data_IF_162404928577
#
_entry.id   IF_162404928577
#
_cell.length_a   1.000
_cell.length_b   1.000
_cell.length_c   1.000
_cell.angle_alpha   90.00
_cell.angle_beta   90.00
_cell.angle_gamma   90.00
#
_symmetry.space_group_name_H-M   'P 1'
#
loop_
_entity.id
_entity.type
_entity.pdbx_description
1 polymer ?
#
# COMPACT_ATOMS: atom_id res chain seq x y z
N UNK A 1 3.58 -20.91 13.89
CA UNK A 1 3.09 -21.09 14.57
C UNK A 1 2.92 -19.59 16.35
N UNK A 2 2.08 -19.38 16.38
CA UNK A 2 2.30 -18.37 17.45
C UNK A 2 2.18 -18.48 18.91
N UNK A 3 1.37 -19.44 19.16
CA UNK A 3 1.04 -20.50 20.22
C UNK A 3 0.32 -21.56 20.32
N UNK A 4 0.14 -22.60 21.17
CA UNK A 4 -0.55 -23.82 21.51
C UNK A 4 -1.83 -23.64 22.73
N UNK A 5 -2.74 -23.65 22.74
CA UNK A 5 -3.69 -23.98 23.64
C UNK A 5 -4.01 -25.12 24.03
N UNK A 6 -4.12 -25.57 25.17
CA UNK A 6 -4.65 -27.42 25.10
C UNK A 6 -4.46 -27.49 26.48
N UNK A 7 -4.64 -29.04 27.15
CA UNK A 7 -3.91 -30.06 27.76
C UNK A 7 -2.74 -29.88 27.83
N UNK A 8 -1.83 -29.73 28.80
CA UNK A 8 -0.68 -29.89 29.67
C UNK A 8 -0.42 -31.55 29.70
N UNK A 9 0.72 -31.81 30.02
CA UNK A 9 1.22 -33.04 30.61
C UNK A 9 0.10 -33.52 31.60
N UNK A 10 0.01 -32.73 32.38
CA UNK A 10 -0.92 -32.68 33.95
C UNK A 10 -1.89 -32.70 33.53
N UNK A 11 -2.61 -32.67 32.57
CA UNK A 11 -3.61 -32.46 32.62
C UNK A 11 -4.60 -31.19 32.80
N UNK A 12 -3.63 -30.62 33.01
CA UNK A 12 -4.43 -28.83 33.11
C UNK A 12 -4.38 -27.99 31.83
N UNK A 13 -4.81 -27.03 31.84
CA UNK A 13 -4.97 -26.32 30.31
C UNK A 13 -3.85 -25.51 30.71
N UNK A 14 -3.24 -25.28 29.17
CA UNK A 14 -1.91 -24.67 29.12
C UNK A 14 -1.85 -23.96 27.74
N UNK A 15 -1.23 -22.64 27.69
CA UNK A 15 -1.25 -21.83 26.72
C UNK A 15 0.65 -21.61 26.56
N UNK A 16 1.03 -22.09 25.28
CA UNK A 16 2.03 -22.44 25.28
C UNK A 16 3.26 -21.71 23.89
N UNK A 17 3.79 -20.66 23.87
CA UNK A 17 4.40 -19.56 22.69
C UNK A 17 5.49 -19.32 23.33
N UNK A 18 6.09 -19.13 21.83
CA UNK A 18 7.85 -18.43 22.06
C UNK A 18 7.35 -16.80 21.93
N UNK A 19 6.42 -16.29 21.60
CA UNK A 19 5.97 -15.19 22.02
C UNK A 19 5.29 -14.49 23.11
N UNK A 20 5.67 -13.46 23.88
CA UNK A 20 5.87 -12.67 24.99
C UNK A 20 4.36 -12.29 25.07
N UNK A 21 4.17 -11.83 24.10
CA UNK A 21 2.87 -10.72 23.59
C UNK A 21 1.70 -11.51 23.59
N UNK A 22 1.89 -12.96 23.21
CA UNK A 22 0.70 -13.89 22.95
C UNK A 22 0.19 -14.46 24.44
N UNK A 23 1.38 -14.98 25.34
CA UNK A 23 1.06 -15.17 26.33
C UNK A 23 0.33 -14.27 27.30
N UNK A 24 1.01 -12.74 27.01
CA UNK A 24 -0.14 -11.94 28.16
C UNK A 24 -1.15 -11.09 27.43
N UNK A 25 -1.43 -11.62 26.18
CA UNK A 25 -2.94 -11.46 25.34
C UNK A 25 -3.75 -12.75 26.12
N UNK A 26 -3.46 -13.81 26.11
CA UNK A 26 -4.01 -15.06 26.60
C UNK A 26 -4.26 -14.73 28.39
N UNK A 27 -3.38 -14.53 28.73
CA UNK A 27 -3.47 -14.34 30.24
C UNK A 27 -4.21 -13.24 30.52
N UNK A 28 -4.47 -12.09 30.02
CA UNK A 28 -5.66 -11.03 30.15
C UNK A 28 -6.72 -11.92 29.95
N UNK A 29 -6.95 -12.46 28.68
CA UNK A 29 -8.40 -13.09 28.82
C UNK A 29 -8.38 -13.98 29.53
N UNK A 30 -7.85 -14.74 29.57
CA UNK A 30 -8.14 -16.00 30.90
C UNK A 30 -8.55 -15.50 31.65
N UNK A 31 -7.87 -14.59 32.43
CA UNK A 31 -8.13 -13.77 34.07
C UNK A 31 -9.52 -13.01 33.83
N UNK A 32 -9.34 -12.30 32.77
CA UNK A 32 -11.18 -11.45 33.12
C UNK A 32 -12.02 -12.56 32.58
N UNK A 33 -11.92 -13.43 31.77
CA UNK A 33 -13.32 -14.40 31.62
C UNK A 33 -13.68 -15.74 32.27
N UNK A 34 -12.56 -15.85 33.44
CA UNK A 34 -12.61 -16.96 34.14
C UNK A 34 -12.16 -16.62 35.32
N UNK A 35 -11.62 -15.24 36.12
CA UNK A 35 -11.31 -15.16 36.94
C UNK A 35 -10.48 -16.12 37.59
N UNK A 36 -9.54 -17.19 37.11
CA UNK A 36 -9.29 -18.09 37.56
C UNK A 36 -7.72 -17.89 37.95
N UNK A 37 -7.52 -18.80 38.81
CA UNK A 37 -5.82 -18.40 38.98
C UNK A 37 -4.75 -18.99 37.84
N UNK A 38 -3.94 -18.22 37.46
CA UNK A 38 -3.24 -18.32 36.42
C UNK A 38 -1.90 -18.48 36.88
N UNK A 39 -0.55 -19.57 36.25
CA UNK A 39 0.23 -19.62 36.56
C UNK A 39 1.00 -19.06 35.50
N UNK A 40 2.17 -18.47 35.35
CA UNK A 40 3.35 -17.97 34.35
C UNK A 40 4.59 -18.58 34.23
N UNK A 41 4.76 -19.37 33.45
CA UNK A 41 6.06 -20.15 33.79
C UNK A 41 6.64 -20.11 32.68
N UNK A 42 7.79 -20.21 32.46
CA UNK A 42 8.87 -20.09 31.19
C UNK A 42 10.00 -21.49 31.08
N UNK A 43 9.73 -21.90 29.95
CA UNK A 43 10.18 -23.40 30.24
C UNK A 43 11.51 -22.89 28.82
N UNK A 44 12.97 -23.39 29.43
CA UNK A 44 13.99 -22.92 28.67
C UNK A 44 13.60 -24.59 28.38
N UNK A 45 14.40 -24.58 27.05
CA UNK A 45 14.66 -25.95 25.85
C UNK A 45 16.59 -26.30 26.27
N UNK A 46 16.00 -27.64 26.92
CA UNK A 46 17.58 -28.26 27.15
C UNK A 46 18.91 -28.43 26.07
N UNK A 47 18.39 -28.15 25.09
CA UNK A 47 18.60 -28.05 23.27
C UNK A 47 19.16 -27.14 22.68
N UNK A 48 19.28 -26.38 23.38
CA UNK A 48 19.32 -24.48 22.81
C UNK A 48 18.44 -24.40 21.87
N UNK A 49 17.25 -24.60 21.84
CA UNK A 49 15.97 -24.10 21.22
C UNK A 49 15.58 -23.12 21.58
N UNK A 50 14.39 -22.04 21.22
CA UNK A 50 14.58 -20.74 21.53
C UNK A 50 13.17 -21.15 23.16
N UNK A 51 13.44 -20.57 23.91
CA UNK A 51 12.83 -20.32 25.11
C UNK A 51 11.08 -20.22 24.66
N UNK A 52 10.60 -20.53 25.59
CA UNK A 52 8.83 -21.38 25.39
C UNK A 52 8.03 -19.99 26.76
N UNK A 53 7.04 -19.16 26.72
CA UNK A 53 6.29 -18.92 27.85
C UNK A 53 5.05 -19.67 27.47
N UNK A 54 4.73 -19.69 29.15
CA UNK A 54 3.47 -20.89 29.53
C UNK A 54 3.06 -19.71 30.18
N UNK A 55 1.18 -20.09 29.99
CA UNK A 55 0.26 -20.01 31.35
C UNK A 55 -0.38 -21.15 31.26
N UNK A 56 -0.41 -21.44 32.68
CA UNK A 56 -1.45 -22.45 33.01
C UNK A 56 -2.37 -21.96 34.16
N UNK A 57 -3.38 -22.98 33.49
CA UNK A 57 -4.34 -22.87 34.75
C UNK A 57 -4.20 -23.38 35.81
N UNK A 58 -3.77 -22.93 37.08
CA UNK A 58 -3.46 -23.59 38.18
C UNK A 58 -4.45 -24.94 39.40
N UNK A 59 -6.13 -24.46 38.59
CA UNK A 59 -6.33 -25.97 39.16
C UNK A 59 -6.95 -26.78 38.05
N UNK A 60 -7.16 -28.19 38.56
CA UNK A 60 -8.37 -29.14 38.04
C UNK A 60 -9.09 -28.83 37.67
N UNK A 61 -10.12 -27.85 38.42
CA UNK A 61 -11.82 -27.55 38.71
C UNK A 61 -11.86 -26.50 37.56
N UNK A 62 -11.01 -25.68 37.73
CA UNK A 62 -10.91 -24.38 36.67
C UNK A 62 -10.24 -25.09 35.69
N UNK A 63 -9.80 -25.46 35.18
CA UNK A 63 -9.37 -26.41 33.50
C UNK A 63 -10.59 -26.98 33.36
N UNK A 64 -11.12 -27.86 33.84
CA UNK A 64 -12.50 -28.64 32.99
C UNK A 64 -13.22 -27.48 32.87
N UNK A 65 -13.77 -26.66 33.67
CA UNK A 65 -15.11 -25.53 33.34
C UNK A 65 -14.19 -24.48 32.07
N UNK A 66 -12.84 -24.23 32.23
CA UNK A 66 -12.75 -23.74 30.73
C UNK A 66 -12.73 -25.16 29.60
N UNK A 67 -11.99 -26.03 29.81
CA UNK A 67 -12.40 -26.63 28.69
C UNK A 67 -13.32 -27.20 27.79
N UNK A 68 -14.61 -27.04 28.80
CA UNK A 68 -15.75 -27.64 28.61
C UNK A 68 -16.41 -26.33 27.53
N UNK A 69 -16.45 -24.75 28.69
CA UNK A 69 -16.78 -23.91 27.56
C UNK A 69 -16.30 -23.18 26.22
N UNK A 70 -14.86 -23.70 26.19
CA UNK A 70 -13.95 -23.90 24.87
C UNK A 70 -13.99 -24.88 23.98
N UNK A 71 -15.31 -26.03 24.82
CA UNK A 71 -15.23 -26.78 23.63
C UNK A 71 -13.54 -27.88 23.50
N UNK A 72 -12.48 -27.53 24.22
CA UNK A 72 -11.50 -28.40 24.01
C UNK A 72 -11.64 -29.19 24.56
N UNK A 73 -11.41 -30.71 23.66
CA UNK A 73 -11.05 -32.17 24.78
C UNK A 73 -12.52 -33.00 24.43
N UNK A 74 -12.52 -33.87 24.27
CA UNK A 74 -14.00 -34.45 24.47
C UNK A 74 -14.36 -35.15 25.77
N UNK A 75 -15.50 -34.63 26.46
CA UNK A 75 -16.14 -35.42 27.69
C UNK A 75 -17.66 -34.65 27.24
N UNK A 76 -18.44 -35.51 26.76
CA UNK A 76 -20.34 -36.14 26.94
C UNK A 76 -20.41 -36.67 27.81
N UNK A 77 -21.31 -36.67 28.78
CA UNK A 77 -22.37 -37.01 28.15
C UNK A 77 -23.33 -36.42 28.72
N UNK A 78 -24.86 -36.10 28.26
CA UNK A 78 -25.85 -35.52 28.66
C UNK A 78 -26.62 -34.01 28.91
N UNK A 79 -26.66 -33.58 28.31
CA UNK A 79 -26.90 -32.30 29.59
C UNK A 79 -27.23 -31.49 27.92
N UNK A 80 -27.62 -31.03 26.99
CA UNK A 80 -28.13 -30.28 26.12
C UNK A 80 -27.33 -28.62 25.96
N UNK A 81 -26.05 -29.39 25.22
CA UNK A 81 -25.01 -28.29 25.11
C UNK A 81 -25.20 -27.26 23.73
N UNK A 82 -26.26 -27.04 23.31
CA UNK A 82 -26.34 -26.12 22.13
C UNK A 82 -26.32 -24.85 23.21
N UNK A 83 -25.53 -24.51 24.14
CA UNK A 83 -25.40 -23.35 25.04
C UNK A 83 -24.23 -22.90 26.15
N UNK A 84 -23.14 -23.69 25.27
CA UNK A 84 -22.21 -23.04 25.71
C UNK A 84 -21.63 -21.49 24.71
N UNK A 85 -22.56 -20.58 24.83
CA UNK A 85 -23.08 -19.31 24.27
C UNK A 85 -22.09 -18.61 24.50
N UNK A 86 -20.70 -18.72 23.89
CA UNK A 86 -19.92 -17.30 24.45
C UNK A 86 -18.86 -17.60 23.09
N UNK A 87 -19.57 -17.86 21.50
CA UNK A 87 -18.55 -18.17 20.45
C UNK A 87 -18.95 -17.89 19.15
N UNK A 88 -20.46 -17.30 19.05
CA UNK A 88 -21.17 -16.75 17.50
C UNK A 88 -21.70 -15.75 17.52
N UNK A 89 -21.99 -14.44 18.34
CA UNK A 89 -22.20 -13.34 18.91
C UNK A 89 -21.41 -12.47 18.46
N UNK A 90 -19.98 -12.71 17.55
CA UNK A 90 -18.75 -11.60 17.63
C UNK A 90 -17.92 -12.53 16.33
N UNK A 91 -18.05 -12.58 15.06
CA UNK A 91 -17.72 -13.35 14.22
C UNK A 91 -15.95 -12.61 14.11
N UNK A 92 -15.47 -11.87 14.26
CA UNK A 92 -14.34 -10.31 14.60
C UNK A 92 -13.86 -11.12 15.51
N UNK A 93 -14.21 -11.13 17.10
CA UNK A 93 -13.42 -11.90 17.84
C UNK A 93 -12.90 -13.25 17.44
N UNK A 94 -13.32 -14.13 16.70
CA UNK A 94 -13.22 -15.25 16.31
C UNK A 94 -12.01 -15.06 15.62
N UNK A 95 -11.97 -14.16 14.27
CA UNK A 95 -11.13 -13.54 13.25
C UNK A 95 -10.33 -13.29 13.37
N UNK A 96 -10.14 -12.80 14.87
CA UNK A 96 -9.13 -11.92 15.54
C UNK A 96 -8.09 -13.21 16.32
N UNK A 97 -8.72 -13.76 16.81
CA UNK A 97 -8.03 -15.60 17.13
C UNK A 97 -7.12 -15.90 16.31
N UNK A 98 -7.72 -15.91 15.31
CA UNK A 98 -6.40 -16.87 14.31
C UNK A 98 -5.76 -15.99 14.01
N UNK A 99 -6.06 -14.89 13.32
CA UNK A 99 -5.07 -13.75 12.95
C UNK A 99 -3.89 -13.97 13.30
N UNK A 100 -4.19 -13.45 15.27
CA UNK A 100 -3.34 -14.00 16.20
C UNK A 100 -2.47 -15.37 16.27
N UNK A 101 -2.82 -16.57 15.93
CA UNK A 101 -2.33 -17.66 15.70
C UNK A 101 -1.54 -17.94 14.88
N UNK A 102 -2.14 -17.48 13.99
CA UNK A 102 -1.33 -18.40 12.07
C UNK A 102 -2.22 -17.19 11.17
N UNK A 103 -2.38 -15.53 11.27
CA UNK A 103 -1.86 -14.40 10.07
C UNK A 103 -1.04 -13.77 10.43
N UNK A 104 -0.81 -13.44 9.37
CA UNK A 104 0.06 -12.66 8.46
C UNK A 104 -0.67 -11.60 7.75
N UNK A 105 -0.03 -10.06 7.61
CA UNK A 105 0.00 -9.18 6.87
C UNK A 105 1.12 -8.61 6.57
N UNK A 106 1.50 -8.47 4.90
CA UNK A 106 2.56 -7.97 4.34
C UNK A 106 3.00 -6.30 4.71
N UNK A 107 4.10 -6.07 4.99
CA UNK A 107 4.71 -4.53 5.99
C UNK A 107 3.93 -3.59 4.69
N UNK A 108 3.43 -2.37 5.53
CA UNK A 108 3.14 -1.28 4.29
C UNK A 108 4.33 -1.01 3.58
N UNK A 109 3.73 -0.52 2.20
CA UNK A 109 4.60 -0.31 0.88
C UNK A 109 4.94 -1.13 -0.03
N UNK A 110 4.46 -2.45 0.77
CA UNK A 110 4.70 -3.88 -0.42
C UNK A 110 2.58 -4.07 -0.76
N UNK A 111 3.19 -4.92 -2.06
CA UNK A 111 1.19 -5.29 -1.85
C UNK A 111 0.51 -5.45 -0.39
N UNK A 112 -0.46 -5.11 -0.74
CA UNK A 112 -1.60 -5.28 0.37
C UNK A 112 -2.24 -6.77 0.47
N UNK A 113 -1.57 -7.74 0.83
CA UNK A 113 -1.86 -9.11 1.02
C UNK A 113 -2.14 -9.36 2.46
N UNK A 114 -3.18 -10.17 3.10
CA UNK A 114 -3.19 -10.90 4.10
C UNK A 114 -3.78 -12.28 4.19
N UNK A 115 -2.73 -13.05 5.14
CA UNK A 115 -3.34 -14.30 4.99
C UNK A 115 -3.73 -14.79 6.30
N UNK A 116 -4.51 -15.89 6.17
CA UNK A 116 -5.24 -16.63 7.49
C UNK A 116 -5.13 -18.54 7.22
N UNK A 117 -4.15 -18.89 7.93
CA UNK A 117 -3.63 -20.09 7.98
C UNK A 117 -4.24 -21.26 8.91
N UNK A 118 -5.46 -21.59 8.52
CA UNK A 118 -6.09 -23.14 8.58
C UNK A 118 -5.40 -24.10 9.08
N UNK A 119 -5.51 -24.93 10.03
CA UNK A 119 -4.86 -26.32 10.74
C UNK A 119 -5.94 -27.53 10.52
N UNK A 120 -6.69 -27.28 10.16
CA UNK A 120 -7.78 -28.33 9.50
C UNK A 120 -9.01 -27.96 8.42
N UNK A 121 -9.60 -28.78 7.96
CA UNK A 121 -10.34 -28.14 6.95
C UNK A 121 -11.62 -27.92 7.46
N UNK A 122 -11.87 -28.40 8.94
CA UNK A 122 -13.07 -28.23 9.57
C UNK A 122 -12.79 -26.84 10.21
N UNK A 123 -11.69 -25.55 10.68
CA UNK A 123 -11.23 -24.55 10.60
C UNK A 123 -11.18 -23.67 9.50
N UNK A 124 -10.81 -24.04 8.60
CA UNK A 124 -11.36 -23.63 7.31
C UNK A 124 -12.61 -23.44 6.70
N UNK A 125 -13.31 -24.29 6.59
CA UNK A 125 -14.71 -24.04 6.64
C UNK A 125 -15.29 -23.09 7.52
N UNK A 126 -14.79 -23.06 8.61
CA UNK A 126 -15.53 -22.25 9.93
C UNK A 126 -15.43 -20.68 9.37
N UNK A 127 -13.48 -20.15 9.76
CA UNK A 127 -13.11 -19.42 9.04
C UNK A 127 -14.03 -18.14 7.96
N UNK A 128 -14.20 -19.72 6.37
CA UNK A 128 -14.87 -18.83 5.48
C UNK A 128 -16.07 -18.01 5.31
N UNK A 129 -17.24 -19.07 6.08
CA UNK A 129 -18.11 -18.40 6.70
C UNK A 129 -17.90 -17.64 7.41
N UNK A 130 -17.44 -16.95 8.03
CA UNK A 130 -17.15 -16.07 9.44
C UNK A 130 -16.39 -14.73 8.11
N UNK A 131 -15.79 -15.42 7.03
CA UNK A 131 -15.45 -14.01 6.22
C UNK A 131 -16.07 -13.73 5.51
N UNK A 132 -17.18 -14.78 5.03
CA UNK A 132 -17.95 -14.37 3.80
C UNK A 132 -19.27 -13.25 4.72
N UNK A 133 -19.53 -13.79 5.88
CA UNK A 133 -20.47 -13.18 6.50
C UNK A 133 -20.11 -11.65 6.79
N UNK A 134 -18.77 -11.36 6.84
CA UNK A 134 -18.61 -9.85 7.22
C UNK A 134 -18.07 -8.76 5.89
N UNK A 135 -18.18 -9.73 4.90
CA UNK A 135 -18.69 -8.94 3.82
C UNK A 135 -17.18 -9.07 3.19
N UNK A 136 -16.27 -9.47 3.52
CA UNK A 136 -14.92 -9.69 2.96
C UNK A 136 -14.87 -10.41 1.80
N UNK A 137 -14.32 -10.12 0.80
CA UNK A 137 -13.78 -11.55 -0.61
C UNK A 137 -12.88 -11.77 -0.11
N UNK A 138 -12.45 -12.74 0.75
CA UNK A 138 -11.41 -13.81 1.16
C UNK A 138 -11.37 -14.74 -0.47
N UNK A 139 -10.31 -15.19 -0.84
CA UNK A 139 -9.60 -16.02 -1.40
C UNK A 139 -9.46 -17.13 -0.53
N UNK A 140 -9.16 -18.97 -1.56
CA UNK A 140 -8.83 -19.78 -1.20
C UNK A 140 -7.67 -19.88 -1.48
N UNK A 141 -6.28 -20.44 -0.64
CA UNK A 141 -5.59 -21.46 -1.41
C UNK A 141 -4.64 -22.44 -0.14
N UNK A 142 -3.79 -23.19 -1.25
CA UNK A 142 -3.08 -24.79 -0.59
C UNK A 142 -1.72 -24.09 -0.40
N UNK A 143 -0.91 -24.18 0.47
CA UNK A 143 0.09 -23.93 0.48
C UNK A 143 1.25 -24.85 1.68
N UNK A 144 2.24 -25.72 1.22
CA UNK A 144 3.04 -27.03 2.17
C UNK A 144 1.53 -27.94 2.81
N UNK A 145 0.68 -28.28 2.09
CA UNK A 145 -0.52 -29.30 2.79
C UNK A 145 -1.39 -28.48 3.81
N UNK A 146 -1.41 -27.29 3.94
CA UNK A 146 -2.06 -26.36 4.57
C UNK A 146 -3.22 -25.33 3.67
N UNK A 147 -3.88 -25.07 4.40
CA UNK A 147 -5.30 -24.91 3.70
C UNK A 147 -5.23 -23.36 4.50
N UNK A 148 -5.21 -22.25 3.80
CA UNK A 148 -5.77 -20.70 4.05
C UNK A 148 -6.46 -19.95 3.50
N UNK A 149 -6.61 -18.96 4.17
CA UNK A 149 -8.12 -17.74 3.10
C UNK A 149 -7.28 -17.01 3.20
N UNK A 150 -7.14 -15.90 2.18
CA UNK A 150 -6.15 -14.69 1.91
C UNK A 150 -7.04 -13.30 1.23
N UNK A 151 -6.61 -12.45 1.77
CA UNK A 151 -7.50 -10.81 1.68
C UNK A 151 -6.39 -10.27 0.66
N UNK A 152 -6.63 -9.52 -0.82
CA UNK A 152 -5.81 -9.03 -1.51
C UNK A 152 -6.51 -7.66 -1.50
N UNK A 153 -5.74 -5.94 -1.51
CA UNK A 153 -6.38 -5.56 -2.16
C UNK A 153 -6.27 -4.55 -0.89
N UNK A 154 -5.98 -3.48 -0.86
CA UNK A 154 -6.43 -1.96 0.44
C UNK A 154 -7.17 -2.29 1.44
N UNK A 155 -8.66 -2.53 0.53
CA UNK A 155 -9.82 -2.10 0.97
C UNK A 155 -10.09 -3.19 2.03
N UNK A 156 -10.07 -5.02 1.42
CA UNK A 156 -10.02 -5.74 1.85
C UNK A 156 -9.41 -6.21 3.71
N UNK A 157 -7.84 -5.52 3.27
CA UNK A 157 -6.85 -5.91 4.11
C UNK A 157 -7.30 -4.90 5.22
N UNK A 158 -7.48 -3.61 4.78
CA UNK A 158 -7.78 -2.16 6.61
C UNK A 158 -8.91 -2.91 6.53
N UNK A 159 -10.50 -2.87 6.18
CA UNK A 159 -11.27 -3.41 6.71
C UNK A 159 -11.39 -4.77 8.00
N UNK A 160 -10.94 -5.75 7.15
CA UNK A 160 -10.14 -6.90 7.97
C UNK A 160 -9.27 -6.13 9.87
N UNK A 161 -8.46 -5.96 9.47
CA UNK A 161 -7.22 -5.27 10.38
C UNK A 161 -8.59 -3.84 11.23
N UNK A 162 -9.59 -3.03 10.63
CA UNK A 162 -10.53 -2.68 11.78
C UNK A 162 -11.36 -3.43 12.34
N UNK A 163 -12.01 -4.54 11.59
CA UNK A 163 -12.79 -5.45 12.24
C UNK A 163 -11.93 -6.51 13.65
N UNK A 164 -11.00 -6.36 13.47
CA UNK A 164 -9.62 -7.26 14.44
C UNK A 164 -9.84 -6.00 15.46
N UNK A 165 -9.76 -4.69 15.36
CA UNK A 165 -9.47 -3.14 16.35
C UNK A 165 -8.18 -3.42 16.06
N UNK A 166 -7.27 -3.32 15.05
CA UNK A 166 -5.98 -3.23 14.81
C UNK A 166 -5.76 -1.68 14.60
N UNK A 167 -5.86 -0.73 15.04
CA UNK A 167 -6.38 0.67 14.83
C UNK A 167 -4.67 1.00 14.47
N UNK A 168 -4.00 0.84 15.15
CA UNK A 168 -2.45 1.31 15.10
C UNK A 168 -1.52 1.01 13.54
N UNK A 169 -2.21 -0.71 13.03
CA UNK A 169 -1.66 -0.89 12.22
C UNK A 169 -2.68 -0.45 10.47
N UNK A 170 -4.00 -0.27 11.02
CA UNK A 170 -4.39 0.57 9.75
C UNK A 170 -4.20 1.91 9.48
N UNK A 171 -3.51 2.96 10.67
CA UNK A 171 -3.36 4.13 10.82
C UNK A 171 -1.50 4.03 9.87
N UNK A 172 -0.80 3.01 10.36
CA UNK A 172 0.51 2.59 9.20
C UNK A 172 -0.11 2.51 8.18
N UNK A 173 -0.48 1.78 7.52
CA UNK A 173 -1.43 1.27 6.60
C UNK A 173 -1.95 3.02 5.34
N UNK A 174 -2.83 3.47 6.05
CA UNK A 174 -2.93 4.21 5.73
C UNK A 174 -2.39 5.70 5.18
N UNK A 175 -1.32 5.96 6.32
CA UNK A 175 0.11 6.88 6.40
C UNK A 175 0.92 6.40 5.20
N UNK A 176 1.33 4.84 4.81
CA UNK A 176 2.18 4.58 3.67
C UNK A 176 1.68 4.77 2.89
N UNK A 177 0.07 4.80 2.55
CA UNK A 177 -0.95 4.87 1.09
C UNK A 177 -1.07 6.42 1.06
N UNK A 178 -0.58 7.38 2.04
CA UNK A 178 -0.97 9.00 1.25
C UNK A 178 0.31 9.19 0.96
N UNK A 179 1.44 8.71 1.56
CA UNK A 179 2.60 9.21 1.14
C UNK A 179 3.27 8.65 0.10
N UNK A 180 2.63 7.60 -0.88
CA UNK A 180 3.48 7.16 -2.33
C UNK A 180 2.10 7.52 -2.99
N UNK A 181 0.85 8.17 -2.64
CA UNK A 181 -0.37 8.93 -3.12
C UNK A 181 0.76 10.00 -3.79
N UNK A 182 0.64 11.09 -2.85
CA UNK A 182 1.73 12.28 -2.66
C UNK A 182 3.28 12.41 -3.68
N UNK A 183 3.67 10.93 -3.76
CA UNK A 183 4.75 10.71 -4.58
C UNK A 183 4.68 10.74 -5.85
N UNK A 184 3.36 9.94 -6.49
CA UNK A 184 2.95 9.91 -7.47
C UNK A 184 2.71 10.93 -8.03
N UNK A 185 2.05 11.93 -7.54
CA UNK A 185 1.67 12.78 -7.47
C UNK A 185 2.41 14.03 -8.10
N UNK A 186 3.51 14.11 -7.45
CA UNK A 186 4.75 14.92 -7.80
C UNK A 186 5.40 14.40 -8.99
N UNK A 187 5.95 12.92 -9.21
CA UNK A 187 6.31 12.08 -10.37
C UNK A 187 5.86 12.70 -11.43
N UNK A 188 4.63 12.64 -11.49
CA UNK A 188 3.51 12.89 -12.64
C UNK A 188 3.60 14.50 -12.91
N UNK A 189 3.40 15.34 -12.06
CA UNK A 189 3.79 16.70 -12.50
C UNK A 189 5.29 17.51 -12.69
N UNK A 190 6.03 16.58 -12.10
CA UNK A 190 7.16 17.41 -12.48
C UNK A 190 8.07 16.48 -13.79
N UNK A 191 7.21 15.13 -14.25
CA UNK A 191 7.34 14.92 -15.60
C UNK A 191 7.17 15.58 -16.37
N UNK A 192 4.95 16.13 -16.07
CA UNK A 192 5.17 16.79 -17.37
C UNK A 192 5.65 18.35 -17.27
N UNK A 193 5.72 18.88 -16.67
CA UNK A 193 6.89 20.02 -16.94
C UNK A 193 8.09 20.03 -17.12
N UNK A 194 9.25 18.38 -17.15
CA UNK A 194 10.09 18.17 -18.00
C UNK A 194 9.91 18.08 -19.19
N UNK A 195 8.92 17.28 -19.60
CA UNK A 195 8.19 17.23 -21.10
C UNK A 195 7.82 18.32 -21.47
N UNK A 196 7.14 19.44 -20.74
CA UNK A 196 6.94 20.42 -21.53
C UNK A 196 7.92 21.53 -21.73
N UNK A 197 9.00 21.51 -20.98
CA UNK A 197 10.38 22.50 -20.73
C UNK A 197 10.87 21.75 -22.03
N UNK A 198 11.13 20.84 -22.05
CA UNK A 198 12.51 19.89 -23.47
C UNK A 198 11.44 20.48 -24.79
N UNK A 199 10.17 20.31 -24.95
CA UNK A 199 9.30 21.03 -25.97
C UNK A 199 9.86 22.14 -26.49
N UNK A 200 9.61 23.38 -25.54
CA UNK A 200 9.62 24.37 -25.70
C UNK A 200 10.83 24.65 -26.13
N UNK A 201 12.44 24.25 -25.41
CA UNK A 201 13.65 24.41 -25.61
C UNK A 201 14.10 23.74 -27.15
N UNK A 202 13.76 22.50 -27.48
CA UNK A 202 13.17 22.32 -29.07
C UNK A 202 12.63 23.12 -29.94
N UNK A 203 11.75 23.82 -29.29
CA UNK A 203 11.39 24.72 -30.48
C UNK A 203 11.52 25.84 -30.69
N UNK A 204 12.52 26.25 -29.12
CA UNK A 204 13.61 27.78 -29.35
C UNK A 204 14.64 27.35 -30.48
N UNK A 205 15.26 26.29 -30.45
CA UNK A 205 16.37 26.00 -31.03
C UNK A 205 15.94 26.04 -32.45
N UNK A 206 14.90 25.25 -32.97
CA UNK A 206 14.25 25.78 -33.97
C UNK A 206 13.78 26.78 -34.82
N UNK A 207 13.79 27.48 -33.80
CA UNK A 207 13.23 28.83 -34.38
C UNK A 207 14.25 29.85 -34.71
N UNK A 208 15.34 29.60 -33.34
CA UNK A 208 16.51 29.89 -33.94
C UNK A 208 17.44 29.80 -34.78
N UNK A 209 17.34 28.96 -35.29
CA UNK A 209 17.97 27.91 -36.52
C UNK A 209 17.07 28.61 -37.91
N UNK A 210 16.23 28.67 -37.43
CA UNK A 210 15.24 29.02 -38.97
C UNK A 210 15.24 30.46 -39.17
N UNK A 211 15.68 31.12 -38.34
CA UNK A 211 16.13 32.77 -38.34
C UNK A 211 16.89 33.55 -39.07
N UNK A 212 18.53 32.32 -38.20
CA UNK A 212 19.44 32.46 -38.92
C UNK A 212 19.85 31.93 -40.10
N UNK A 213 18.78 31.17 -40.89
CA UNK A 213 18.92 30.52 -41.94
C UNK A 213 18.30 32.44 -43.13
N UNK A 214 17.04 32.78 -42.91
CA UNK A 214 16.56 33.59 -42.99
C UNK A 214 17.75 34.93 -43.13
N UNK A 215 18.52 34.60 -41.89
CA UNK A 215 19.76 36.31 -42.07
C UNK A 215 20.71 36.09 -42.97
N UNK A 216 21.36 34.83 -43.23
CA UNK A 216 22.43 34.33 -43.73
C UNK A 216 21.66 34.47 -45.45
N UNK A 217 20.47 34.17 -45.76
CA UNK A 217 19.65 34.49 -46.91
C UNK A 217 19.80 35.59 -47.74
N UNK A 218 19.85 36.97 -46.45
CA UNK A 218 20.04 38.60 -46.54
C UNK A 218 18.38 38.54 -46.55
N UNK A 219 17.58 37.72 -46.96
CA UNK A 219 15.83 37.81 -46.84
C UNK A 219 15.42 38.42 -45.85
N UNK A 220 16.10 38.13 -44.29
CA UNK A 220 15.57 38.63 -42.98
C UNK A 220 15.65 40.19 -43.42
N UNK A 221 16.16 40.91 -44.13
CA UNK A 221 16.40 42.17 -43.83
C UNK A 221 14.99 42.64 -44.60
N UNK A 222 15.04 42.33 -45.84
CA UNK A 222 13.89 42.57 -46.44
C UNK A 222 11.93 42.79 -45.64
N UNK A 223 12.32 41.40 -44.75
CA UNK A 223 10.84 41.30 -44.00
C UNK A 223 10.59 42.81 -43.21
N UNK A 224 9.18 42.97 -43.41
CA UNK A 224 8.59 43.96 -42.19
C UNK A 224 9.27 44.33 -40.86
N UNK A 225 8.90 45.09 -40.48
CA UNK A 225 10.06 45.43 -39.43
C UNK A 225 8.98 44.61 -37.87
N UNK A 226 7.88 44.17 -37.78
CA UNK A 226 6.92 43.78 -36.90
C UNK A 226 7.65 42.05 -36.62
N UNK A 227 8.29 41.16 -38.00
CA UNK A 227 8.66 40.55 -37.99
C UNK A 227 10.31 39.98 -37.71
N UNK A 228 10.86 41.48 -38.04
CA UNK A 228 12.31 41.68 -38.04
C UNK A 228 12.61 41.90 -36.57
N UNK A 229 11.44 42.54 -35.80
CA UNK A 229 11.33 42.50 -33.94
C UNK A 229 11.85 41.40 -33.61
N UNK A 230 10.26 40.75 -34.11
CA UNK A 230 10.53 39.35 -33.31
C UNK A 230 11.82 38.10 -33.45
N UNK A 231 12.06 38.15 -34.59
CA UNK A 231 13.61 37.80 -34.94
C UNK A 231 14.76 37.63 -33.66
N UNK A 232 14.78 39.25 -34.47
CA UNK A 232 15.85 39.56 -33.30
C UNK A 232 15.84 39.47 -31.65
N UNK A 233 14.48 39.86 -31.61
CA UNK A 233 14.41 39.39 -29.84
C UNK A 233 14.14 37.89 -29.57
N UNK A 234 13.73 36.88 -30.03
CA UNK A 234 14.33 35.34 -30.27
C UNK A 234 15.76 34.97 -30.74
N UNK A 235 16.55 35.71 -31.63
CA UNK A 235 17.86 35.23 -31.37
C UNK A 235 18.42 35.96 -29.71
N UNK A 236 18.21 37.19 -30.10
CA UNK A 236 18.67 37.55 -28.09
C UNK A 236 18.51 36.86 -26.88
N UNK A 237 17.26 36.62 -26.92
CA UNK A 237 17.09 35.82 -25.75
C UNK A 237 16.08 34.35 -26.20
N UNK A 238 17.34 33.07 -26.47
CA UNK A 238 16.45 32.35 -27.01
C UNK A 238 16.21 30.97 -25.75
N UNK A 239 16.14 31.58 -24.39
CA UNK A 239 15.53 30.95 -23.08
C UNK A 239 14.45 31.71 -22.98
N UNK A 240 14.23 32.53 -23.42
CA UNK A 240 12.48 32.96 -23.08
C UNK A 240 11.10 32.53 -24.14
N UNK A 241 10.16 32.33 -22.85
CA UNK A 241 9.10 31.87 -24.16
C UNK A 241 7.97 32.97 -25.24
N UNK A 242 7.55 32.79 -25.68
CA UNK A 242 6.72 33.39 -26.57
C UNK A 242 6.23 34.31 -26.02
N UNK A 243 5.30 34.34 -24.82
CA UNK A 243 5.11 35.53 -24.34
C UNK A 243 5.70 36.69 -23.56
N UNK A 244 7.04 35.83 -23.04
CA UNK A 244 7.68 36.89 -22.42
C UNK A 244 8.97 37.59 -23.57
N UNK A 245 9.16 36.79 -24.83
CA UNK A 245 9.29 37.71 -26.08
C UNK A 245 8.55 38.89 -26.51
N UNK A 246 6.99 38.88 -26.47
CA UNK A 246 6.01 39.72 -26.39
C UNK A 246 6.15 40.30 -25.68
N UNK A 247 6.63 40.48 -24.55
CA UNK A 247 6.69 41.27 -23.28
C UNK A 247 8.40 42.59 -23.31
N UNK A 248 8.87 41.40 -24.36
CA UNK A 248 10.51 42.64 -24.12
C UNK A 248 10.18 43.22 -25.80
N UNK A 249 9.34 43.35 -26.58
CA UNK A 249 9.18 44.19 -27.97
C UNK A 249 8.82 45.71 -27.59
N UNK A 250 8.80 46.44 -28.31
CA UNK A 250 8.50 47.64 -28.17
C UNK A 250 7.72 48.33 -29.43
N UNK A 251 6.42 47.97 -29.57
CA UNK A 251 5.27 48.41 -28.09
C UNK A 251 5.17 46.68 -27.51
N UNK A 252 4.86 46.32 -26.70
CA UNK A 252 4.58 44.97 -26.40
C UNK A 252 3.55 44.84 -27.34
N UNK A 253 3.43 43.07 -27.24
CA UNK A 253 2.51 42.38 -28.20
C UNK A 253 2.18 40.71 -27.41
N UNK A 254 0.76 40.83 -27.37
CA UNK A 254 0.91 39.40 -26.59
C UNK A 254 1.75 38.26 -27.18
N UNK A 255 1.30 36.94 -26.83
CA UNK A 255 1.82 35.69 -27.05
C UNK A 255 1.27 35.71 -28.41
N UNK A 256 -0.21 35.37 -28.67
CA UNK A 256 -0.24 34.87 -30.26
C UNK A 256 -0.24 35.98 -31.73
N UNK A 257 -0.01 37.10 -30.48
CA UNK A 257 0.80 37.53 -31.99
C UNK A 257 2.14 37.47 -32.88
N UNK A 258 2.61 37.22 -31.23
CA UNK A 258 4.45 36.53 -31.57
C UNK A 258 4.31 35.70 -31.58
N UNK A 259 3.73 34.17 -31.56
CA UNK A 259 3.38 32.73 -32.56
C UNK A 259 2.62 33.04 -33.59
N UNK A 260 1.90 33.60 -33.93
CA UNK A 260 1.34 33.92 -35.54
C UNK A 260 3.16 34.62 -36.42
N UNK A 261 3.24 35.54 -36.21
CA UNK A 261 4.88 36.14 -36.79
C UNK A 261 5.61 35.40 -36.38
N UNK A 262 6.02 34.28 -35.60
CA UNK A 262 7.30 33.42 -35.48
C UNK A 262 6.74 31.90 -36.63
N UNK A 263 5.54 32.10 -36.63
CA UNK A 263 4.99 31.18 -37.55
C UNK A 263 5.75 31.49 -39.10
N UNK A 264 4.57 32.48 -39.09
CA UNK A 264 5.54 33.10 -40.56
C UNK A 264 6.81 33.14 -41.13
N UNK A 265 8.10 33.23 -40.25
CA UNK A 265 9.14 33.19 -39.84
C UNK A 265 9.60 31.81 -40.43
N UNK A 266 8.93 30.98 -39.63
CA UNK A 266 9.32 29.65 -39.54
C UNK A 266 8.86 28.90 -41.27
N UNK A 267 7.55 29.64 -41.64
CA UNK A 267 7.42 29.25 -43.24
C UNK A 267 8.26 29.45 -44.06
N UNK A 268 8.53 30.89 -43.65
CA UNK A 268 9.73 31.93 -45.28
C UNK A 268 10.92 31.20 -45.14
N UNK A 269 11.66 30.62 -43.52
CA UNK A 269 12.79 30.05 -43.53
C UNK A 269 12.48 28.79 -44.18
N UNK A 270 11.31 27.48 -44.11
CA UNK A 270 11.01 26.52 -45.01
C UNK A 270 11.17 26.26 -46.51
N UNK A 271 10.78 27.73 -47.20
CA UNK A 271 11.19 28.01 -48.59
C UNK A 271 12.45 28.01 -48.97
N UNK A 272 13.73 28.36 -48.04
CA UNK A 272 14.80 28.65 -48.61
C UNK A 272 15.01 27.17 -48.76
N UNK A 273 16.15 27.07 -50.00
CA UNK A 273 16.89 25.48 -50.14
C UNK A 273 17.15 24.96 -48.81
N UNK A 274 16.96 23.18 -48.82
CA UNK A 274 17.75 22.94 -47.89
C UNK A 274 19.52 23.17 -48.35
N UNK A 275 20.08 23.07 -47.43
CA UNK A 275 21.91 23.13 -47.81
C UNK A 275 21.85 21.98 -48.39
N UNK A 276 22.52 22.45 -50.20
CA UNK A 276 22.86 21.16 -50.76
C UNK A 276 24.32 20.86 -50.22
N UNK A 277 24.36 20.15 -49.84
CA UNK A 277 25.61 19.47 -49.12
C UNK A 277 26.72 19.53 -50.53
N UNK A 278 27.38 20.81 -51.11
CA UNK A 278 28.68 20.84 -51.74
C UNK A 278 29.63 20.44 -51.31
N UNK A 279 29.44 18.99 -52.23
CA UNK A 279 30.95 18.78 -52.40
C UNK A 279 32.12 19.89 -53.07
#
# INVERSE_FOLDING_TARGET
MLGRLGPGPDGRLELVSGEAWVVRAAYRLLRHLYRAPLEIAYRRSPQGRASRYVVRVSTGAATRVILRSLGIGRLPPEGDLDRAGHGTDCPWAYLRGIFLARGSVNRPGRAYHLELVCESAAVHRRVGRLLEGTGLRAGTAARRGMLLHYLKGVDQVVAFLQGIGADRAVLELESSRALKGMRNQVNRMVNAETANLEKSVAASLRQAEAIRRLQRSGRLAGLPDPLRAVARARLRHPDLSLRELGLALRPPVPKSTVEYRMNRLMRLAGQLPARGDTH
#
